data_IF_392174831356
#
_entry.id   IF_392174831356
#
_cell.length_a   1.000
_cell.length_b   1.000
_cell.length_c   1.000
_cell.angle_alpha   90.00
_cell.angle_beta   90.00
_cell.angle_gamma   90.00
#
_symmetry.space_group_name_H-M   'P 1'
#
loop_
_entity.id
_entity.type
_entity.pdbx_description
1 polymer ?
#
# COMPACT_ATOMS: atom_id res chain seq x y z
N UNK A 1 9.36 -24.15 -41.08
CA UNK A 1 9.67 -23.70 -39.90
C UNK A 1 8.26 -24.63 -39.06
N UNK A 2 8.83 -25.46 -38.20
CA UNK A 2 7.29 -26.48 -37.69
C UNK A 2 7.15 -25.17 -36.70
N UNK A 3 6.03 -24.96 -36.64
CA UNK A 3 5.13 -23.85 -35.54
C UNK A 3 5.19 -25.17 -34.05
N UNK A 4 5.87 -25.14 -33.05
CA UNK A 4 5.74 -25.70 -32.67
C UNK A 4 4.06 -25.58 -31.35
N UNK A 5 3.46 -26.34 -31.56
CA UNK A 5 2.26 -26.08 -30.26
C UNK A 5 2.60 -25.78 -28.98
N UNK A 6 1.10 -25.36 -28.47
CA UNK A 6 1.37 -25.40 -26.53
C UNK A 6 1.34 -26.83 -26.23
N UNK A 7 0.88 -27.68 -26.57
CA UNK A 7 1.16 -28.90 -25.94
C UNK A 7 2.75 -29.39 -26.03
N UNK A 8 3.43 -29.18 -27.74
CA UNK A 8 4.69 -29.43 -27.86
C UNK A 8 6.19 -28.76 -26.16
N UNK A 9 5.51 -27.50 -26.03
CA UNK A 9 5.92 -27.17 -25.16
C UNK A 9 5.89 -27.10 -23.49
N UNK A 10 4.57 -27.96 -22.75
CA UNK A 10 4.71 -29.08 -22.12
C UNK A 10 5.41 -29.64 -22.01
N UNK A 11 5.39 -30.61 -23.38
CA UNK A 11 6.23 -31.92 -23.26
C UNK A 11 7.74 -31.67 -23.07
N UNK A 12 8.39 -30.66 -23.59
CA UNK A 12 9.39 -30.24 -23.07
C UNK A 12 9.77 -29.86 -22.17
N UNK A 13 8.89 -29.36 -21.04
CA UNK A 13 9.08 -28.64 -19.23
C UNK A 13 8.74 -30.34 -18.74
N UNK A 14 8.10 -31.13 -19.07
CA UNK A 14 7.85 -32.04 -18.33
C UNK A 14 8.96 -32.44 -17.62
N UNK A 15 10.12 -33.04 -18.40
CA UNK A 15 11.24 -33.68 -17.23
C UNK A 15 11.58 -32.95 -16.33
N UNK A 16 11.49 -31.40 -16.61
CA UNK A 16 11.92 -30.09 -15.41
C UNK A 16 10.93 -30.35 -14.26
N UNK A 17 9.82 -30.63 -14.39
CA UNK A 17 8.79 -30.32 -13.57
C UNK A 17 9.26 -30.79 -11.92
N UNK A 18 9.80 -31.54 -11.83
CA UNK A 18 10.56 -31.76 -10.43
C UNK A 18 11.33 -31.63 -10.08
N UNK A 19 12.24 -30.40 -10.66
CA UNK A 19 13.31 -29.90 -9.72
C UNK A 19 12.50 -28.68 -9.95
N UNK A 20 11.34 -27.85 -10.65
CA UNK A 20 10.64 -26.67 -10.77
C UNK A 20 9.70 -26.48 -8.94
N UNK A 21 9.02 -27.85 -9.20
CA UNK A 21 8.30 -28.00 -7.98
C UNK A 21 9.05 -27.84 -6.22
N UNK A 22 10.08 -28.60 -6.83
CA UNK A 22 10.91 -28.53 -5.43
C UNK A 22 11.31 -27.27 -5.01
N UNK A 23 11.98 -26.30 -5.88
CA UNK A 23 12.35 -25.06 -6.00
C UNK A 23 10.91 -23.93 -5.23
N UNK A 24 9.89 -24.13 -6.15
CA UNK A 24 8.81 -23.55 -5.59
C UNK A 24 8.46 -23.81 -4.11
N UNK A 25 8.34 -25.27 -3.98
CA UNK A 25 8.09 -25.85 -2.39
C UNK A 25 9.16 -24.73 -1.17
N UNK A 26 10.41 -25.15 -1.73
CA UNK A 26 11.54 -24.31 -1.09
C UNK A 26 11.06 -22.87 -0.96
N UNK A 27 10.84 -22.40 -1.99
CA UNK A 27 10.30 -20.64 -1.86
C UNK A 27 9.22 -20.48 -0.76
N UNK A 28 8.25 -21.55 -0.44
CA UNK A 28 6.99 -21.20 0.30
C UNK A 28 7.25 -21.82 1.58
N UNK A 29 8.69 -22.41 1.93
CA UNK A 29 9.12 -23.03 3.19
C UNK A 29 9.83 -21.59 4.09
N UNK A 30 10.11 -21.99 5.30
CA UNK A 30 11.26 -21.25 5.87
C UNK A 30 12.71 -21.56 5.41
N UNK A 31 13.34 -20.63 4.84
CA UNK A 31 14.64 -20.87 4.21
C UNK A 31 15.69 -21.82 5.66
N UNK A 32 16.32 -23.03 5.60
CA UNK A 32 17.44 -23.93 6.62
C UNK A 32 18.24 -23.87 5.46
N UNK A 33 19.18 -23.61 5.83
CA UNK A 33 19.99 -23.13 6.82
C UNK A 33 19.74 -22.09 7.13
N UNK A 34 20.13 -20.95 8.20
CA UNK A 34 19.85 -20.37 8.66
C UNK A 34 21.30 -19.47 8.30
N UNK A 35 21.96 -19.15 7.02
CA UNK A 35 22.76 -18.47 7.00
C UNK A 35 22.29 -17.29 6.11
N UNK A 36 22.02 -16.07 7.04
CA UNK A 36 21.30 -14.69 6.81
C UNK A 36 22.70 -14.03 7.10
N UNK A 37 22.25 -13.02 5.83
CA UNK A 37 23.20 -11.65 5.19
C UNK A 37 23.09 -10.35 6.45
N UNK A 38 21.81 -10.28 7.37
CA UNK A 38 21.23 -9.51 7.67
C UNK A 38 21.26 -9.53 9.25
N UNK A 39 20.72 -9.15 10.30
CA UNK A 39 20.11 -8.97 11.85
C UNK A 39 20.11 -10.57 12.35
N UNK A 40 20.81 -11.16 13.19
CA UNK A 40 20.98 -12.09 13.42
C UNK A 40 19.81 -13.10 14.05
N UNK A 41 19.00 -12.13 14.61
CA UNK A 41 17.41 -12.87 15.61
C UNK A 41 16.11 -12.17 15.36
N UNK A 42 15.50 -13.29 15.20
CA UNK A 42 13.76 -13.10 14.88
C UNK A 42 13.28 -12.75 14.06
N UNK A 43 13.58 -13.45 12.49
CA UNK A 43 13.72 -12.84 11.40
C UNK A 43 11.83 -13.93 10.58
N UNK A 44 10.87 -12.98 11.13
CA UNK A 44 9.71 -13.70 10.77
C UNK A 44 9.01 -13.00 10.10
N UNK A 45 9.35 -12.10 9.31
CA UNK A 45 8.59 -11.21 7.89
C UNK A 45 9.75 -11.70 6.70
N UNK A 46 8.82 -11.67 5.70
CA UNK A 46 9.59 -12.12 4.32
C UNK A 46 8.65 -11.09 3.01
N UNK A 47 9.46 -10.41 2.38
CA UNK A 47 8.85 -9.24 1.48
C UNK A 47 9.10 -10.36 0.05
N UNK A 48 7.57 -9.72 -0.39
CA UNK A 48 7.11 -10.86 -1.68
C UNK A 48 7.61 -10.19 -2.87
N UNK A 49 7.53 -8.93 -2.89
CA UNK A 49 8.45 -7.55 -4.04
C UNK A 49 9.65 -7.99 -4.16
N UNK A 50 10.50 -8.05 -2.50
CA UNK A 50 12.07 -7.70 -3.33
C UNK A 50 12.49 -9.09 -3.68
N UNK A 51 13.42 -8.83 -4.49
CA UNK A 51 14.00 -9.86 -5.14
C UNK A 51 14.44 -10.35 -4.21
N UNK A 52 15.07 -11.91 -4.32
CA UNK A 52 14.49 -13.78 -3.29
C UNK A 52 14.46 -13.29 -2.37
N UNK A 53 13.51 -12.65 -1.49
CA UNK A 53 12.07 -12.66 -0.64
C UNK A 53 13.14 -12.79 0.63
N UNK A 54 13.81 -11.63 0.54
CA UNK A 54 14.53 -11.79 1.72
C UNK A 54 14.06 -12.14 2.63
N UNK A 55 14.14 -12.15 4.26
CA UNK A 55 13.50 -12.35 5.66
C UNK A 55 14.28 -11.41 6.16
N UNK A 56 13.43 -10.61 7.16
CA UNK A 56 13.92 -9.45 7.98
C UNK A 56 13.16 -10.00 9.58
N UNK A 57 14.45 -9.31 10.54
CA UNK A 57 13.26 -9.05 11.75
C UNK A 57 12.68 -7.59 11.27
N UNK A 58 11.81 -7.30 12.82
CA UNK A 58 11.02 -6.40 12.74
C UNK A 58 11.89 -4.73 12.11
N UNK A 59 12.53 -4.33 12.97
CA UNK A 59 13.54 -3.44 12.90
C UNK A 59 14.05 -3.27 11.49
N UNK A 60 14.47 -4.21 10.10
CA UNK A 60 15.01 -4.17 9.30
C UNK A 60 14.05 -4.45 8.37
N UNK A 61 12.80 -5.31 8.50
CA UNK A 61 11.63 -4.92 8.26
C UNK A 61 11.32 -3.27 7.54
N UNK A 62 11.93 -2.39 8.57
CA UNK A 62 11.35 -1.05 8.53
C UNK A 62 12.60 -0.46 7.82
N UNK A 63 13.66 -0.79 8.24
CA UNK A 63 14.79 0.03 7.55
C UNK A 63 14.66 -0.50 5.85
N UNK A 64 14.43 -1.64 5.34
CA UNK A 64 14.69 -1.98 4.14
C UNK A 64 13.15 -0.89 2.94
N UNK A 65 12.26 -1.13 3.71
CA UNK A 65 10.66 -0.42 3.47
C UNK A 65 10.87 1.08 3.39
N UNK A 66 11.50 1.73 3.82
CA UNK A 66 11.38 2.88 4.83
C UNK A 66 11.18 4.07 3.47
N UNK A 67 11.32 3.75 1.92
CA UNK A 67 11.08 4.53 0.65
C UNK A 67 10.61 3.57 -0.24
N UNK A 68 10.21 1.89 0.53
CA UNK A 68 9.38 1.48 -0.27
C UNK A 68 8.07 1.08 0.32
N UNK A 69 7.12 1.96 1.24
CA UNK A 69 6.18 1.37 2.09
C UNK A 69 5.15 0.21 1.57
N UNK A 70 4.78 0.14 0.21
CA UNK A 70 3.89 -0.63 -0.35
C UNK A 70 4.24 -1.95 -0.59
N UNK A 71 5.39 -2.03 -0.07
CA UNK A 71 5.95 -3.81 -0.53
C UNK A 71 4.87 -4.76 0.29
N UNK A 72 4.46 -5.84 -0.36
CA UNK A 72 3.77 -6.58 0.46
C UNK A 72 4.72 -7.71 1.16
N UNK A 73 4.42 -7.88 2.39
CA UNK A 73 4.88 -8.95 2.91
C UNK A 73 4.26 -9.54 3.88
N UNK A 74 5.01 -11.01 4.27
CA UNK A 74 3.93 -12.22 4.59
C UNK A 74 4.61 -12.30 5.94
N UNK A 75 4.37 -12.97 7.11
CA UNK A 75 4.96 -13.28 8.40
C UNK A 75 4.98 -15.10 8.55
N UNK A 76 5.71 -15.52 9.20
CA UNK A 76 5.84 -16.43 9.67
C UNK A 76 5.28 -16.50 10.74
N UNK A 77 4.37 -18.48 11.17
CA UNK A 77 3.71 -17.85 12.44
C UNK A 77 4.12 -19.81 13.42
N UNK A 78 5.27 -20.30 12.53
CA UNK A 78 5.92 -21.59 12.98
C UNK A 78 5.84 -22.53 12.05
N UNK A 79 4.40 -22.52 10.96
CA UNK A 79 4.59 -23.92 9.81
C UNK A 79 4.31 -23.27 8.57
N UNK A 80 3.83 -21.76 8.64
CA UNK A 80 3.52 -21.37 7.10
C UNK A 80 3.44 -19.70 6.99
N UNK A 81 3.43 -18.87 5.92
CA UNK A 81 3.21 -17.62 5.94
C UNK A 81 2.10 -17.08 6.27
N UNK A 82 1.79 -16.28 6.83
CA UNK A 82 -0.05 -15.58 6.99
C UNK A 82 0.52 -14.10 6.05
N UNK A 83 -0.27 -13.72 5.51
CA UNK A 83 -1.13 -12.15 4.93
C UNK A 83 -0.61 -11.07 6.21
N UNK A 84 0.37 -10.39 5.98
CA UNK A 84 0.44 -9.12 7.16
C UNK A 84 0.87 -7.53 6.09
N UNK A 85 1.13 -7.25 6.64
CA UNK A 85 1.07 -5.45 6.19
C UNK A 85 2.48 -5.22 6.86
N UNK A 86 2.87 -4.01 6.19
CA UNK A 86 4.11 -2.96 7.03
C UNK A 86 4.03 -2.58 8.21
N UNK A 87 2.95 -1.49 7.51
CA UNK A 87 1.93 -0.81 8.74
C UNK A 87 2.32 -1.57 10.41
N UNK A 88 1.79 -3.16 10.18
CA UNK A 88 1.89 -4.03 11.60
C UNK A 88 3.56 -3.45 11.97
N UNK A 89 4.56 -3.42 11.58
CA UNK A 89 5.58 -3.53 11.69
C UNK A 89 6.04 -2.22 12.25
N UNK A 90 5.75 -1.24 12.39
CA UNK A 90 5.41 0.27 13.08
C UNK A 90 6.30 1.32 11.62
N UNK A 91 5.83 1.04 10.24
CA UNK A 91 6.40 1.80 9.21
C UNK A 91 5.57 3.05 9.35
N UNK A 92 6.19 4.13 9.18
CA UNK A 92 5.75 5.27 9.16
C UNK A 92 6.01 6.31 7.81
N UNK A 93 4.97 7.20 7.34
CA UNK A 93 5.70 8.09 6.00
C UNK A 93 5.70 9.37 6.48
N UNK A 94 6.91 9.59 6.21
CA UNK A 94 6.96 11.05 6.66
C UNK A 94 6.93 11.81 5.30
N UNK A 95 6.05 13.01 5.77
CA UNK A 95 5.52 13.96 4.25
C UNK A 95 6.88 15.63 4.60
N UNK A 96 7.07 15.72 3.22
CA UNK A 96 7.60 16.71 2.97
C UNK A 96 9.08 16.40 3.43
N UNK A 97 10.68 17.33 3.72
CA UNK A 97 11.57 17.07 3.98
C UNK A 97 12.53 15.66 3.02
N UNK A 98 11.70 15.63 1.93
CA UNK A 98 12.68 13.87 1.11
C UNK A 98 12.29 13.19 1.79
N UNK A 99 11.24 13.08 2.34
CA UNK A 99 10.92 11.93 3.32
C UNK A 99 11.51 11.67 4.95
N UNK A 100 12.24 12.59 5.25
CA UNK A 100 13.00 12.26 6.26
C UNK A 100 11.94 13.10 7.05
N UNK A 101 12.18 12.88 8.95
CA UNK A 101 10.71 13.09 10.12
C UNK A 101 11.42 14.69 9.81
N UNK A 102 10.41 15.60 10.41
CA UNK A 102 10.24 16.45 10.43
C UNK A 102 11.24 17.52 11.88
N UNK A 103 11.70 18.24 11.49
CA UNK A 103 12.75 18.90 12.73
C UNK A 103 11.94 19.42 13.85
N UNK A 104 10.92 20.24 13.66
CA UNK A 104 9.84 20.36 14.41
C UNK A 104 8.90 19.74 14.93
N UNK A 105 8.15 18.84 14.32
CA UNK A 105 7.44 18.06 15.02
C UNK A 105 8.34 16.87 16.23
N UNK A 106 9.49 16.49 15.78
CA UNK A 106 10.56 16.33 17.09
C UNK A 106 10.80 17.35 18.08
N UNK A 107 10.92 18.39 17.85
CA UNK A 107 11.02 19.18 19.10
C UNK A 107 9.83 19.16 19.75
N UNK A 108 8.34 19.49 18.91
CA UNK A 108 7.60 19.16 19.44
C UNK A 108 7.02 18.36 20.58
N UNK A 109 7.07 16.93 19.86
CA UNK A 109 6.67 15.69 20.58
C UNK A 109 8.16 15.82 22.09
N UNK A 110 9.13 16.56 22.06
CA UNK A 110 10.21 16.04 22.88
C UNK A 110 9.88 17.52 23.92
N UNK A 111 9.12 17.99 23.54
CA UNK A 111 8.39 18.99 24.63
C UNK A 111 6.79 18.69 25.25
N UNK A 112 6.14 18.04 24.72
CA UNK A 112 4.95 17.34 24.71
C UNK A 112 5.02 15.79 25.94
N UNK A 113 6.10 15.25 26.22
CA UNK A 113 6.44 14.67 26.66
C UNK A 113 5.97 14.67 28.35
N UNK A 114 5.01 15.26 28.43
CA UNK A 114 4.42 15.60 30.15
C UNK A 114 2.90 15.54 29.53
N UNK A 115 2.20 15.53 28.80
CA UNK A 115 0.27 15.66 28.45
C UNK A 115 0.42 14.87 27.65
N UNK A 116 -1.02 14.46 27.96
CA UNK A 116 -1.60 13.35 26.89
C UNK A 116 -2.81 13.95 26.36
N UNK A 117 -2.49 14.01 24.86
CA UNK A 117 -3.87 14.84 24.35
C UNK A 117 -5.10 15.00 24.72
N UNK A 118 -6.24 15.37 24.84
CA UNK A 118 -7.38 15.20 25.06
C UNK A 118 -7.85 14.85 23.36
N UNK A 119 -8.19 13.26 23.42
CA UNK A 119 -9.18 12.85 22.21
C UNK A 119 -10.53 13.79 22.24
N UNK A 120 -10.71 14.64 20.77
CA UNK A 120 -11.89 14.93 20.09
C UNK A 120 -12.90 13.63 19.80
N UNK A 121 -13.82 13.44 20.99
CA UNK A 121 -14.87 12.22 20.87
C UNK A 121 -15.78 12.63 19.64
N UNK A 122 -15.82 12.92 18.72
CA UNK A 122 -16.75 13.21 17.44
C UNK A 122 -16.90 12.41 16.84
N UNK A 123 -17.46 11.40 16.36
CA UNK A 123 -18.13 10.63 15.06
C UNK A 123 -17.03 9.12 15.26
N UNK A 124 -17.35 8.03 15.73
CA UNK A 124 -17.22 6.95 14.98
C UNK A 124 -18.46 6.35 15.08
N UNK A 125 -19.07 6.18 13.99
CA UNK A 125 -20.57 5.31 13.78
C UNK A 125 -19.66 3.93 13.87
N UNK A 126 -20.79 3.12 14.58
CA UNK A 126 -20.51 2.09 14.92
C UNK A 126 -20.71 0.43 14.23
N UNK A 127 -18.98 -0.02 14.25
CA UNK A 127 -18.73 -0.99 13.41
C UNK A 127 -18.76 -2.15 14.49
N UNK A 128 -19.99 -2.29 14.29
CA UNK A 128 -20.01 -3.88 14.97
C UNK A 128 -19.23 -5.28 14.00
N UNK A 129 -18.62 -6.13 14.79
CA UNK A 129 -18.08 -7.02 14.70
C UNK A 129 -16.88 -7.06 14.00
N UNK A 130 -16.01 -6.03 14.12
CA UNK A 130 -13.95 -6.10 14.08
C UNK A 130 -13.40 -7.10 14.49
N UNK A 131 -13.95 -8.18 14.90
CA UNK A 131 -13.21 -9.04 16.29
C UNK A 131 -12.60 -10.42 15.57
N UNK A 132 -13.44 -10.68 14.26
CA UNK A 132 -12.91 -11.91 13.20
C UNK A 132 -11.90 -11.46 11.86
N UNK A 133 -12.10 -10.37 11.39
CA UNK A 133 -11.41 -9.92 10.84
C UNK A 133 -9.88 -10.16 10.61
N UNK A 134 -8.85 -10.18 10.04
CA UNK A 134 -7.55 -10.89 9.82
C UNK A 134 -6.97 -8.99 9.97
N UNK A 135 -5.79 -9.36 11.48
CA UNK A 135 -5.32 -8.26 12.00
C UNK A 135 -4.55 -7.04 10.50
N UNK A 136 -4.07 -7.56 10.09
CA UNK A 136 -3.46 -6.87 8.96
C UNK A 136 -4.26 -5.96 7.90
N UNK A 137 -5.83 -6.08 7.95
CA UNK A 137 -6.72 -5.50 7.07
C UNK A 137 -7.48 -4.28 8.06
N UNK A 138 -6.80 -4.07 9.63
CA UNK A 138 -7.37 -3.57 10.63
C UNK A 138 -6.34 -2.15 10.19
N UNK A 139 -6.62 -0.74 10.60
CA UNK A 139 -5.97 0.34 10.54
C UNK A 139 -5.45 0.51 11.94
N UNK A 140 -4.32 1.16 11.94
CA UNK A 140 -3.70 1.58 13.34
C UNK A 140 -4.73 2.29 14.06
N UNK A 141 -5.54 1.39 14.92
CA UNK A 141 -6.27 2.43 16.15
C UNK A 141 -5.32 3.51 16.96
N UNK A 142 -6.29 4.67 17.20
CA UNK A 142 -5.46 5.84 17.98
C UNK A 142 -4.15 6.91 17.35
N UNK A 143 -3.91 6.40 15.72
CA UNK A 143 -2.91 7.02 15.17
C UNK A 143 -3.83 7.83 13.76
N UNK A 144 -3.00 8.77 13.72
CA UNK A 144 -3.10 9.49 12.52
C UNK A 144 -2.37 8.87 11.22
N UNK A 145 -3.38 7.55 10.63
CA UNK A 145 -2.84 7.24 9.50
C UNK A 145 -3.70 7.14 8.40
N UNK A 146 -3.52 7.09 7.33
CA UNK A 146 -3.78 6.99 5.45
C UNK A 146 -3.89 5.92 4.92
N UNK A 147 -5.14 5.57 4.50
CA UNK A 147 -5.74 4.36 3.29
C UNK A 147 -4.93 4.78 1.93
N UNK A 148 -3.66 4.37 1.87
CA UNK A 148 -2.96 4.48 0.56
C UNK A 148 -3.04 3.48 -0.56
N UNK A 149 -3.61 3.78 -1.67
CA UNK A 149 -4.52 2.55 -2.88
C UNK A 149 -3.14 2.68 -3.79
N UNK A 150 -2.25 1.55 -3.85
CA UNK A 150 -1.32 1.16 -4.55
C UNK A 150 -1.56 0.34 -5.46
N UNK A 151 -0.74 -0.05 -6.69
CA UNK A 151 -0.73 -1.05 -7.43
C UNK A 151 -0.46 -2.52 -7.23
N UNK A 152 0.37 -2.42 -5.81
CA UNK A 152 0.19 -3.61 -4.56
C UNK A 152 -1.09 -4.24 -4.26
N UNK A 153 -1.90 -3.20 -3.88
CA UNK A 153 -2.76 -3.65 -2.40
C UNK A 153 -3.41 -1.81 -2.45
N UNK A 154 -4.09 -2.03 -1.04
CA UNK A 154 -4.49 -1.05 -0.35
C UNK A 154 -3.77 -1.22 1.21
N UNK A 155 -3.19 -0.52 1.61
CA UNK A 155 -2.03 -0.12 2.22
C UNK A 155 -2.77 0.94 3.62
N UNK A 156 -2.93 0.50 5.18
CA UNK A 156 -2.67 1.60 6.30
C UNK A 156 -1.31 1.94 6.50
N UNK A 157 -1.00 3.39 6.28
CA UNK A 157 0.30 3.26 6.82
C UNK A 157 0.01 4.94 8.16
N UNK A 158 0.89 4.72 8.70
CA UNK A 158 0.84 6.07 9.70
C UNK A 158 1.66 6.93 8.90
N UNK A 159 0.91 8.43 9.44
CA UNK A 159 1.64 9.45 8.54
C UNK A 159 1.66 10.75 9.58
N UNK A 160 3.14 11.33 9.25
CA UNK A 160 4.20 12.28 10.03
C UNK A 160 3.76 13.69 8.92
N UNK A 161 3.00 14.65 9.30
CA UNK A 161 2.86 15.63 8.64
C UNK A 161 4.26 16.72 8.66
N UNK A 162 4.53 17.29 7.73
CA UNK A 162 5.68 18.40 7.93
C UNK A 162 4.95 19.42 8.46
N UNK A 163 5.20 20.33 9.62
CA UNK A 163 4.68 21.24 10.31
C UNK A 163 5.58 22.55 10.49
N UNK A 164 6.98 22.72 9.78
CA UNK A 164 8.08 23.66 9.78
C UNK A 164 7.11 25.01 9.67
N UNK A 165 7.46 26.17 10.05
CA UNK A 165 6.91 27.83 9.97
C UNK A 165 6.72 27.88 7.93
N UNK A 166 7.30 27.53 7.51
CA UNK A 166 6.64 27.05 6.02
C UNK A 166 6.33 25.92 5.41
N UNK A 167 5.83 25.29 5.96
CA UNK A 167 5.06 23.91 5.62
C UNK A 167 4.02 24.18 4.79
N UNK A 168 3.78 23.35 3.41
CA UNK A 168 3.27 23.31 2.60
C UNK A 168 1.80 23.30 3.29
N UNK A 169 0.73 23.47 2.15
CA UNK A 169 -0.78 22.64 2.42
C UNK A 169 -0.63 21.05 2.51
N UNK A 170 -1.34 20.17 3.53
CA UNK A 170 -1.41 18.93 3.40
C UNK A 170 -1.79 17.99 1.99
N UNK A 171 -2.20 18.49 1.12
CA UNK A 171 -2.75 17.98 -0.10
C UNK A 171 -1.16 18.07 -1.00
N UNK A 172 -0.52 19.19 -1.29
CA UNK A 172 0.49 19.89 -1.27
C UNK A 172 1.36 19.18 -1.01
N UNK A 173 1.64 18.60 0.44
CA UNK A 173 2.87 17.52 0.86
C UNK A 173 3.04 16.03 0.28
N UNK A 174 1.40 15.81 0.07
CA UNK A 174 0.67 14.36 -0.08
C UNK A 174 1.26 14.49 -1.76
N UNK A 175 1.32 15.47 -2.66
CA UNK A 175 1.78 15.62 -4.06
C UNK A 175 2.99 15.60 -4.46
N UNK A 176 3.84 16.48 -3.88
CA UNK A 176 4.94 16.25 -3.62
C UNK A 176 5.58 14.65 -3.54
N UNK A 177 5.02 13.88 -2.45
CA UNK A 177 5.52 12.28 -1.82
C UNK A 177 4.74 11.42 -2.98
N UNK A 178 4.16 12.06 -4.54
CA UNK A 178 3.40 11.27 -5.78
C UNK A 178 2.30 10.49 -5.46
N UNK A 179 1.77 11.07 -4.04
CA UNK A 179 0.03 10.66 -3.33
C UNK A 179 -1.12 11.09 -4.44
N UNK A 180 -1.98 11.18 -4.41
CA UNK A 180 -3.03 11.92 -5.09
C UNK A 180 -4.43 11.98 -3.81
N UNK A 181 -4.52 12.73 -3.53
CA UNK A 181 -5.49 12.72 -2.26
C UNK A 181 -6.64 12.67 -2.78
N UNK A 182 -7.58 11.64 -2.44
CA UNK A 182 -9.32 11.50 -2.71
C UNK A 182 -9.95 12.90 -2.50
N UNK A 183 -9.48 13.50 -1.33
CA UNK A 183 -10.12 15.06 -0.95
C UNK A 183 -8.94 15.78 -0.44
N UNK A 184 -9.11 17.14 -0.65
CA UNK A 184 -8.67 17.99 -0.44
C UNK A 184 -8.92 18.72 1.12
N UNK A 185 -9.66 18.76 1.84
CA UNK A 185 -9.76 19.15 3.08
C UNK A 185 -9.39 18.09 4.13
N UNK A 186 -9.85 17.35 3.73
CA UNK A 186 -9.03 16.07 5.30
C UNK A 186 -8.75 14.96 4.24
N UNK A 187 -7.41 14.27 3.79
CA UNK A 187 -6.85 13.10 3.30
C UNK A 187 -7.34 12.01 3.93
N UNK A 188 -8.33 11.29 4.24
CA UNK A 188 -8.26 10.36 4.55
C UNK A 188 -7.95 8.79 3.62
N UNK A 189 -8.29 9.06 2.54
CA UNK A 189 -7.69 7.86 1.59
C UNK A 189 -6.69 8.86 0.47
N UNK A 190 -6.09 8.29 0.07
CA UNK A 190 -4.70 8.31 -0.91
C UNK A 190 -4.71 7.53 -1.83
N UNK A 191 -4.06 7.87 -3.18
CA UNK A 191 -3.64 7.04 -4.49
C UNK A 191 -2.35 7.30 -4.77
N UNK A 192 -1.51 6.20 -5.19
CA UNK A 192 -0.20 6.15 -5.58
C UNK A 192 -0.55 6.83 -6.99
N UNK A 193 0.48 7.80 -7.88
CA UNK A 193 0.34 7.70 -8.84
C UNK A 193 0.82 6.70 -10.21
N UNK A 194 1.00 5.63 -9.54
CA UNK A 194 1.56 4.44 -10.04
C UNK A 194 -0.07 3.46 -10.31
N UNK A 195 -0.46 3.66 -9.16
CA UNK A 195 -1.97 2.97 -9.37
C UNK A 195 -3.10 3.59 -10.26
N UNK A 196 -3.18 5.02 -10.52
CA UNK A 196 -3.47 5.96 -11.50
C UNK A 196 -3.27 5.63 -12.49
N UNK A 197 -2.23 5.58 -13.03
CA UNK A 197 -1.51 5.04 -14.31
C UNK A 197 -1.64 3.62 -14.53
N UNK A 198 -1.89 3.06 -13.64
CA UNK A 198 -1.95 1.66 -13.99
C UNK A 198 -3.34 1.21 -14.46
N UNK A 199 -4.74 1.90 -13.83
CA UNK A 199 -5.88 1.89 -14.35
C UNK A 199 -6.35 2.71 -15.60
N UNK A 200 -5.41 3.55 -15.89
CA UNK A 200 -5.57 4.19 -16.71
C UNK A 200 -5.01 3.36 -18.65
N UNK A 201 -3.68 2.79 -18.09
CA UNK A 201 -3.45 1.34 -19.08
C UNK A 201 -4.63 0.42 -18.83
N UNK A 202 -4.82 -0.27 -18.16
CA UNK A 202 -5.81 -1.29 -17.83
C UNK A 202 -7.32 -0.94 -18.88
N UNK A 203 -7.81 0.30 -18.33
CA UNK A 203 -8.97 0.95 -18.80
C UNK A 203 -8.81 1.12 -20.52
N UNK A 204 -7.51 1.49 -20.90
CA UNK A 204 -7.59 1.47 -22.30
C UNK A 204 -6.83 0.64 -23.26
N UNK A 205 -6.34 -0.35 -23.00
CA UNK A 205 -6.25 -1.53 -23.28
C UNK A 205 -7.09 -2.65 -23.32
N UNK A 206 -7.75 -3.06 -22.11
CA UNK A 206 -8.32 -4.30 -22.11
C UNK A 206 -9.60 -3.56 -21.78
N UNK A 207 -10.28 -2.39 -21.93
CA UNK A 207 -11.78 -1.96 -21.83
C UNK A 207 -12.18 -2.12 -19.89
N UNK A 208 -11.12 -2.35 -18.93
CA UNK A 208 -11.33 -2.55 -17.63
C UNK A 208 -12.59 -1.76 -17.65
N UNK A 209 -13.61 -1.64 -16.66
CA UNK A 209 -14.52 -0.64 -15.83
C UNK A 209 -13.61 -0.67 -14.48
N UNK A 210 -13.71 0.58 -14.10
CA UNK A 210 -13.45 0.94 -12.77
C UNK A 210 -13.83 0.11 -11.79
N UNK A 211 -15.47 -0.66 -11.68
CA UNK A 211 -15.38 -1.60 -11.20
C UNK A 211 -14.43 -2.97 -10.91
N UNK A 212 -14.16 -3.28 -12.46
CA UNK A 212 -13.88 -4.55 -12.44
C UNK A 212 -12.14 -3.83 -11.81
N UNK A 213 -11.63 -3.28 -12.34
CA UNK A 213 -9.92 -2.98 -11.44
C UNK A 213 -9.90 -2.66 -9.91
N UNK A 214 -11.46 -2.25 -9.41
CA UNK A 214 -11.50 -1.99 -7.90
C UNK A 214 -11.15 -3.25 -7.41
N UNK A 215 -12.17 -4.67 -8.15
CA UNK A 215 -11.97 -6.01 -7.77
C UNK A 215 -10.65 -6.47 -7.99
N UNK A 216 -10.01 -6.24 -8.88
CA UNK A 216 -8.66 -6.71 -9.32
C UNK A 216 -7.79 -6.25 -7.99
N UNK A 217 -7.80 -5.18 -7.89
CA UNK A 217 -7.14 -4.31 -6.09
C UNK A 217 -7.62 -5.02 -4.97
N UNK A 218 -8.42 -5.51 -4.53
CA UNK A 218 -9.08 -6.35 -4.03
C UNK A 218 -8.34 -7.67 -3.78
N UNK A 219 -8.62 -8.59 -4.94
CA UNK A 219 -7.70 -9.58 -5.04
C UNK A 219 -6.20 -9.84 -4.94
N UNK A 220 -5.68 -8.46 -5.54
CA UNK A 220 -4.53 -8.17 -4.52
C UNK A 220 -3.99 -8.27 -3.48
N UNK A 221 -4.86 -7.59 -2.80
CA UNK A 221 -4.41 -6.71 -1.35
C UNK A 221 -4.96 -7.97 -0.29
N UNK A 222 -5.91 -9.20 -0.90
CA UNK A 222 -5.91 -10.21 0.11
C UNK A 222 -6.53 -11.52 -0.70
N UNK A 223 -6.37 -12.25 -1.59
CA UNK A 223 -6.52 -13.28 -1.91
C UNK A 223 -8.00 -14.05 -1.74
N UNK A 224 -7.40 -14.35 0.12
CA UNK A 224 -8.85 -14.76 0.74
C UNK A 224 -9.71 -13.91 0.90
N UNK A 225 -9.27 -12.71 1.75
CA UNK A 225 -10.34 -11.85 2.08
C UNK A 225 -10.56 -10.41 1.37
N UNK A 226 -11.07 -10.51 0.15
CA UNK A 226 -11.06 -9.22 -0.93
C UNK A 226 -12.48 -8.89 -0.29
N UNK A 227 -12.97 -9.29 0.20
CA UNK A 227 -14.49 -8.52 0.44
C UNK A 227 -13.87 -7.57 1.50
N UNK A 228 -13.62 -7.74 2.26
CA UNK A 228 -13.47 -7.28 3.89
C UNK A 228 -12.09 -5.77 4.13
N UNK A 229 -11.45 -5.87 2.59
CA UNK A 229 -10.91 -4.57 1.93
C UNK A 229 -11.82 -3.00 2.38
N UNK A 230 -11.14 -2.21 3.57
CA UNK A 230 -12.04 -0.88 3.72
C UNK A 230 -12.57 0.40 2.90
N UNK A 231 -11.73 -0.16 1.20
CA UNK A 231 -12.15 1.32 0.45
C UNK A 231 -13.03 1.25 -0.06
N UNK A 232 -14.05 2.35 -0.13
CA UNK A 232 -15.23 2.76 -0.56
C UNK A 232 -15.10 2.99 -1.97
N UNK A 233 -15.76 1.84 -2.74
CA UNK A 233 -16.24 2.14 -4.44
C UNK A 233 -16.14 3.57 -4.80
N UNK A 234 -17.15 4.48 -3.89
CA UNK A 234 -17.65 5.63 -4.47
C UNK A 234 -16.68 6.56 -4.24
N UNK A 235 -15.06 6.95 -3.80
CA UNK A 235 -14.36 7.43 -3.89
C UNK A 235 -13.25 7.29 -4.71
N UNK A 236 -13.51 6.53 -6.27
CA UNK A 236 -12.86 6.07 -7.05
C UNK A 236 -13.13 6.14 -8.36
N UNK A 237 -14.62 5.93 -8.48
CA UNK A 237 -15.44 6.08 -9.58
C UNK A 237 -16.46 7.04 -9.67
N UNK A 238 -16.95 7.84 -10.31
CA UNK A 238 -17.75 9.11 -10.32
C UNK A 238 -19.10 9.28 -9.62
N UNK A 239 -19.43 10.37 -8.92
CA UNK A 239 -20.85 11.06 -9.01
C UNK A 239 -20.29 12.22 -9.63
N UNK A 240 -20.72 12.50 -10.89
CA UNK A 240 -20.71 14.73 -10.53
C UNK A 240 -22.24 14.83 -10.35
N UNK A 241 -21.91 14.94 -9.10
CA UNK A 241 -22.93 15.32 -8.08
C UNK A 241 -22.81 16.82 -7.99
N UNK A 242 -23.44 17.95 -8.92
CA UNK A 242 -23.47 19.59 -8.04
C UNK A 242 -24.04 19.18 -6.72
N UNK A 243 -24.11 18.92 -5.85
CA UNK A 243 -24.48 18.84 -4.35
C UNK A 243 -24.56 20.35 -4.43
N UNK A 244 -25.07 21.43 -3.63
CA UNK A 244 -24.77 22.93 -3.73
C UNK A 244 -23.67 22.85 -2.61
N UNK A 245 -22.78 23.41 -2.88
CA UNK A 245 -21.33 24.38 -2.25
C UNK A 245 -20.00 23.17 -2.59
N UNK A 246 -19.99 22.32 -3.24
CA UNK A 246 -18.88 21.31 -3.27
C UNK A 246 -18.70 20.81 -4.40
N UNK A 247 -17.80 21.52 -5.10
CA UNK A 247 -17.28 21.22 -6.37
C UNK A 247 -16.35 19.35 -6.00
N UNK A 248 -16.77 18.44 -6.33
CA UNK A 248 -16.25 17.45 -6.08
C UNK A 248 -15.20 16.66 -7.40
N UNK A 249 -14.51 17.37 -7.99
CA UNK A 249 -13.66 16.55 -9.10
C UNK A 249 -13.23 15.65 -8.77
N UNK A 250 -13.41 14.45 -9.30
CA UNK A 250 -12.96 13.27 -9.70
C UNK A 250 -11.59 13.11 -9.55
N UNK A 251 -10.56 12.43 -8.85
CA UNK A 251 -9.48 11.68 -8.78
C UNK A 251 -8.50 11.62 -9.95
N UNK A 252 -9.68 10.75 -10.59
CA UNK A 252 -8.97 9.72 -11.97
C UNK A 252 -9.29 10.61 -12.83
N UNK A 253 -10.31 11.26 -12.93
CA UNK A 253 -10.37 12.62 -14.30
C UNK A 253 -9.54 13.67 -14.03
N UNK A 254 -9.79 14.42 -12.67
CA UNK A 254 -8.71 15.48 -12.84
C UNK A 254 -6.95 14.61 -13.32
N UNK A 255 -6.64 13.63 -12.45
CA UNK A 255 -5.15 12.79 -12.77
C UNK A 255 -5.34 13.14 -14.46
N UNK A 256 -5.89 12.12 -15.23
CA UNK A 256 -6.10 12.30 -16.42
C UNK A 256 -6.26 13.79 -17.23
N UNK A 257 -7.41 14.63 -16.82
CA UNK A 257 -6.98 16.01 -17.70
C UNK A 257 -5.57 16.63 -17.59
N UNK A 258 -5.06 16.37 -16.11
CA UNK A 258 -3.65 17.14 -15.63
C UNK A 258 -2.51 16.39 -16.95
N UNK A 259 -2.42 14.90 -16.91
CA UNK A 259 -1.96 14.33 -18.12
C UNK A 259 -1.87 14.62 -19.27
N UNK A 260 -2.91 15.10 -19.86
CA UNK A 260 -3.22 15.40 -20.90
C UNK A 260 -3.07 17.37 -21.50
N UNK A 261 -3.06 17.97 -20.21
CA UNK A 261 -2.81 19.45 -20.27
C UNK A 261 -1.41 19.63 -20.26
N UNK A 262 -0.91 18.96 -19.72
CA UNK A 262 1.35 19.26 -19.40
C UNK A 262 1.27 19.01 -20.84
N UNK A 263 1.69 19.74 -22.15
CA UNK A 263 2.26 20.09 -22.90
C UNK A 263 3.39 19.09 -23.40
N UNK A 264 3.24 18.02 -23.96
CA UNK A 264 4.70 17.30 -24.61
C UNK A 264 5.51 18.28 -25.14
N UNK A 265 6.45 18.13 -23.76
CA UNK A 265 7.83 18.88 -23.70
C UNK A 265 8.79 18.09 -24.74
N UNK A 266 8.97 19.58 -25.91
CA UNK A 266 9.63 18.71 -27.22
C UNK A 266 11.36 18.65 -26.61
#
# INVERSE_FOLDING_TARGET
MVCQTQNDYIHEWVPWKGEFLKILLELEAYPEPRNFTWCGNNRVYRCLDCLHQPLFCTECCQKSHESLPFHRIQQWTGGFYEESALHMTGIQLHLGHGGAPCPHAIAQAQQAAGEPLPMDDQEWEDVEDIKENPKHLHPPVGSRYLTIVDVTGVHFIVVNWCECENAEAQYIQLLRAKLFPSMFEKPSTTFTFAVLDDFLRDNLECGMSSMNYYSKLHQITSSVFPHLIPVRFGILVPSVGISEGSIKIDTMSFYGLRRMVIPQAT
#
